data_IF_980503713482
#
_entry.id   IF_980503713482
#
_cell.length_a   1.000
_cell.length_b   1.000
_cell.length_c   1.000
_cell.angle_alpha   90.00
_cell.angle_beta   90.00
_cell.angle_gamma   90.00
#
_symmetry.space_group_name_H-M   'P 1'
#
loop_
_entity.id
_entity.type
_entity.pdbx_description
1 polymer ?
#
# COMPACT_ATOMS: atom_id res chain seq x y z
N UNK A 1 32.41 -8.14 -4.67
CA UNK A 1 31.82 -6.80 -4.37
C UNK A 1 31.36 -6.13 -3.04
N UNK A 2 31.61 -4.32 -3.36
CA UNK A 2 31.95 -3.50 -2.35
C UNK A 2 31.08 -3.99 -1.29
N UNK A 3 31.29 -3.72 0.10
CA UNK A 3 30.35 -4.03 1.32
C UNK A 3 29.27 -2.60 1.02
N UNK A 4 29.38 -1.28 0.36
CA UNK A 4 28.44 -0.50 0.57
C UNK A 4 27.44 -0.96 -0.28
N UNK A 5 27.76 -1.29 -1.48
CA UNK A 5 26.78 -1.93 -2.59
C UNK A 5 26.26 -3.21 -2.17
N UNK A 6 26.67 -3.81 -1.64
CA UNK A 6 26.37 -5.08 -0.90
C UNK A 6 25.02 -4.75 0.02
N UNK A 7 25.34 -3.37 0.98
CA UNK A 7 24.05 -3.12 2.04
C UNK A 7 23.06 -2.21 0.97
N UNK A 8 22.98 -1.60 0.29
CA UNK A 8 22.20 -0.95 -0.70
C UNK A 8 21.14 -2.58 -1.54
N UNK A 9 22.34 -3.33 -1.81
CA UNK A 9 21.61 -4.48 -2.78
C UNK A 9 20.69 -5.19 -1.76
N UNK A 10 20.95 -5.43 -0.32
CA UNK A 10 20.33 -5.85 0.81
C UNK A 10 19.12 -5.39 1.13
N UNK A 11 19.21 -3.69 0.72
CA UNK A 11 17.97 -3.13 0.88
C UNK A 11 17.07 -3.35 0.01
N UNK A 12 17.27 -3.64 -1.21
CA UNK A 12 16.23 -3.63 -2.14
C UNK A 12 15.70 -5.37 -2.34
N UNK A 13 16.73 -5.97 -1.63
CA UNK A 13 16.24 -7.54 -1.76
C UNK A 13 14.73 -7.90 -0.61
N UNK A 14 14.43 -6.77 0.34
CA UNK A 14 13.74 -6.66 1.29
C UNK A 14 12.27 -6.63 0.84
N UNK A 15 12.27 -5.92 -0.97
CA UNK A 15 11.56 -5.52 -1.62
C UNK A 15 10.50 -6.97 -2.30
N UNK A 16 9.22 -6.80 -2.15
CA UNK A 16 8.86 -8.04 -3.03
C UNK A 16 9.18 -8.55 -4.34
N UNK A 17 9.21 -9.67 -5.05
CA UNK A 17 9.93 -10.69 -6.24
C UNK A 17 11.36 -9.97 -6.34
N UNK A 18 12.26 -9.48 -5.73
CA UNK A 18 13.41 -8.87 -5.91
C UNK A 18 14.39 -9.87 -5.56
N UNK A 19 14.83 -10.90 -6.33
CA UNK A 19 15.88 -11.40 -6.14
C UNK A 19 17.42 -10.88 -6.06
N UNK A 20 18.69 -11.89 -5.25
CA UNK A 20 19.62 -11.42 -5.70
C UNK A 20 20.08 -10.45 -6.76
N UNK A 21 20.70 -10.95 -8.13
CA UNK A 21 20.50 -10.69 -9.19
C UNK A 21 20.44 -9.35 -9.41
N UNK A 22 18.76 -8.97 -9.25
CA UNK A 22 18.36 -8.01 -9.56
C UNK A 22 18.29 -7.23 -8.44
N UNK A 23 18.66 -7.37 -7.20
CA UNK A 23 19.14 -6.41 -6.09
C UNK A 23 20.44 -5.60 -6.59
N UNK A 24 21.40 -6.59 -7.24
CA UNK A 24 22.64 -5.98 -6.85
C UNK A 24 22.77 -4.90 -8.60
N UNK A 25 21.73 -5.59 -9.66
CA UNK A 25 21.68 -4.41 -10.86
C UNK A 25 21.04 -3.04 -10.29
N UNK A 26 19.96 -3.22 -9.25
CA UNK A 26 19.20 -2.48 -8.54
C UNK A 26 20.44 -1.10 -8.05
N UNK A 27 21.21 -1.88 -6.85
CA UNK A 27 22.46 -1.22 -6.17
C UNK A 27 23.41 -0.15 -7.70
N UNK A 28 23.99 -0.89 -8.21
CA UNK A 28 24.51 -0.04 -9.07
C UNK A 28 23.84 0.87 -10.02
N UNK A 29 22.41 0.65 -10.58
CA UNK A 29 21.93 2.05 -10.97
C UNK A 29 21.80 2.84 -10.36
N UNK A 30 21.63 2.51 -9.20
CA UNK A 30 20.75 3.58 -7.93
C UNK A 30 22.46 4.41 -7.47
N UNK A 31 23.33 3.77 -7.52
CA UNK A 31 24.85 4.69 -6.93
C UNK A 31 25.58 5.38 -7.93
N UNK A 32 25.30 4.91 -9.04
CA UNK A 32 25.98 5.79 -10.78
C UNK A 32 24.94 6.74 -10.64
N UNK A 33 23.90 6.89 -10.06
CA UNK A 33 22.93 8.10 -10.39
C UNK A 33 23.49 9.44 -9.45
N UNK A 34 23.30 10.79 -10.06
CA UNK A 34 23.87 11.76 -9.20
C UNK A 34 23.09 11.98 -8.13
N UNK A 35 23.60 12.35 -7.02
CA UNK A 35 23.49 12.64 -5.01
C UNK A 35 22.00 13.45 -5.41
N UNK A 36 21.72 14.43 -6.03
CA UNK A 36 20.23 15.04 -6.73
C UNK A 36 19.25 14.10 -6.73
N UNK A 37 19.86 12.90 -7.41
CA UNK A 37 18.38 12.08 -8.03
C UNK A 37 18.05 11.38 -6.89
N UNK A 38 19.24 10.67 -6.85
CA UNK A 38 18.78 9.75 -5.05
C UNK A 38 18.12 10.54 -4.28
N UNK A 39 18.50 11.75 -3.78
CA UNK A 39 17.90 12.75 -2.77
C UNK A 39 16.62 12.66 -3.15
N UNK A 40 16.45 13.41 -4.21
CA UNK A 40 15.12 13.13 -4.73
C UNK A 40 14.09 12.33 -4.29
N UNK A 41 14.80 10.86 -5.27
CA UNK A 41 14.12 9.45 -4.80
C UNK A 41 13.49 9.06 -3.31
N UNK A 42 14.54 9.02 -2.60
CA UNK A 42 14.29 8.87 -1.10
C UNK A 42 13.21 10.20 -0.64
N UNK A 43 13.65 11.37 -0.84
CA UNK A 43 12.19 12.18 -0.28
C UNK A 43 11.00 12.06 -0.76
N UNK A 44 10.68 11.78 -2.23
CA UNK A 44 9.45 11.18 -2.68
C UNK A 44 8.72 10.05 -1.59
N UNK A 45 9.85 9.05 -1.23
CA UNK A 45 9.01 8.25 -0.75
C UNK A 45 8.90 8.28 1.19
N UNK A 46 9.90 8.87 1.45
CA UNK A 46 10.15 9.44 2.91
C UNK A 46 8.55 10.80 3.11
N UNK A 47 8.62 11.35 2.26
CA UNK A 47 7.00 12.62 1.87
C UNK A 47 5.83 12.19 2.07
N UNK A 48 5.99 10.62 0.71
CA UNK A 48 4.74 9.88 0.91
C UNK A 48 4.28 9.11 2.39
N UNK A 49 5.43 8.59 3.03
CA UNK A 49 5.01 7.23 4.11
C UNK A 49 4.62 8.35 5.39
N UNK A 50 4.86 9.89 5.20
CA UNK A 50 4.14 10.70 6.30
C UNK A 50 3.74 10.82 6.05
N UNK A 51 2.76 11.43 4.66
CA UNK A 51 1.03 11.63 4.61
C UNK A 51 0.34 10.63 4.83
N UNK A 52 0.44 9.58 4.66
CA UNK A 52 -0.09 8.00 4.50
C UNK A 52 -0.76 7.59 5.80
N UNK A 53 -2.18 7.18 5.79
CA UNK A 53 -2.89 6.98 6.80
C UNK A 53 -3.96 6.12 6.59
N UNK A 54 -4.21 5.46 6.96
CA UNK A 54 -5.63 4.78 7.08
C UNK A 54 -7.00 5.57 7.47
N UNK A 55 -7.83 5.40 6.46
CA UNK A 55 -9.32 5.86 6.68
C UNK A 55 -9.67 5.12 7.72
N UNK A 56 -10.10 5.61 8.69
CA UNK A 56 -10.74 5.59 9.87
C UNK A 56 -12.29 4.85 9.98
N UNK A 57 -13.19 5.25 8.83
CA UNK A 57 -14.32 4.90 8.28
C UNK A 57 -13.59 3.07 7.44
N UNK A 58 -13.34 3.22 6.70
CA UNK A 58 -13.52 1.87 5.49
C UNK A 58 -11.90 1.09 5.63
N UNK A 59 -10.40 1.88 6.61
CA UNK A 59 -9.24 1.37 6.43
C UNK A 59 -8.59 1.52 5.44
N UNK A 60 -8.89 1.80 4.49
CA UNK A 60 -8.16 2.04 2.90
C UNK A 60 -7.00 3.29 3.26
N UNK A 61 -6.01 2.90 2.84
CA UNK A 61 -4.83 4.13 2.61
C UNK A 61 -5.03 5.00 2.02
N UNK A 62 -4.85 5.85 2.69
CA UNK A 62 -5.50 7.79 2.55
C UNK A 62 -4.31 8.55 2.76
N UNK A 63 -4.52 9.89 2.19
CA UNK A 63 -3.87 11.32 2.65
C UNK A 63 -4.53 11.96 3.13
N UNK A 64 -5.50 11.72 3.51
CA UNK A 64 -6.93 12.24 4.47
C UNK A 64 -7.68 11.38 5.22
N UNK A 65 -8.18 11.57 5.87
CA UNK A 65 -9.19 10.91 6.73
C UNK A 65 -10.32 11.93 7.61
N UNK A 66 -12.07 10.97 6.95
CA UNK A 66 -11.70 10.53 6.09
C UNK A 66 -11.25 10.39 4.44
N UNK A 67 -10.86 9.15 4.06
CA UNK A 67 -10.55 9.02 2.52
C UNK A 67 -11.64 9.55 1.54
N UNK A 68 -11.23 10.43 0.24
CA UNK A 68 -11.90 10.69 -0.39
C UNK A 68 -13.34 10.34 -1.09
N UNK A 69 -13.71 8.98 -0.86
CA UNK A 69 -14.16 7.78 -1.27
C UNK A 69 -15.28 8.14 0.08
N UNK A 70 -14.52 7.77 1.21
CA UNK A 70 -16.11 8.01 2.03
C UNK A 70 -16.55 9.55 2.44
N UNK A 71 -16.22 10.45 1.90
CA UNK A 71 -15.98 11.62 2.27
C UNK A 71 -16.95 12.13 1.14
N UNK A 72 -17.19 11.22 0.09
CA UNK A 72 -17.96 11.54 -1.09
C UNK A 72 -19.34 11.51 -1.31
N UNK A 73 -20.07 12.80 -1.34
CA UNK A 73 -21.75 12.56 -0.67
C UNK A 73 -22.63 11.99 -1.55
N UNK A 74 -21.36 11.85 -3.18
CA UNK A 74 -22.48 11.42 -4.66
C UNK A 74 -22.66 9.77 -4.21
N UNK A 75 -21.99 9.17 -3.17
CA UNK A 75 -21.61 7.37 -3.14
C UNK A 75 -22.84 6.90 -2.68
N UNK A 76 -23.28 5.63 -3.22
CA UNK A 76 -24.45 5.27 -2.50
C UNK A 76 -23.45 4.05 -0.71
N UNK A 77 -24.07 5.06 -0.14
CA UNK A 77 -24.10 4.83 1.65
C UNK A 77 -24.50 3.19 1.82
N UNK A 78 -25.74 2.95 0.88
CA UNK A 78 -26.04 1.79 1.31
C UNK A 78 -25.48 0.68 0.99
N UNK A 79 -24.45 0.43 -0.07
CA UNK A 79 -23.66 -0.40 -0.89
C UNK A 79 -22.21 -0.40 -0.19
N UNK A 80 -21.68 -1.13 0.34
CA UNK A 80 -20.32 -1.99 1.17
C UNK A 80 -19.92 -2.60 0.19
N UNK A 81 -18.64 -2.74 -0.71
CA UNK A 81 -18.09 -3.80 -1.28
C UNK A 81 -16.47 -3.84 -0.52
N UNK A 82 -16.62 -5.32 0.20
CA UNK A 82 -15.47 -5.61 1.20
C UNK A 82 -14.43 -6.28 0.19
N UNK A 83 -13.10 -5.74 0.37
CA UNK A 83 -12.33 -6.16 -0.39
C UNK A 83 -10.39 -6.56 0.40
N UNK A 84 -10.04 -6.90 -0.02
CA UNK A 84 -8.57 -7.96 1.20
C UNK A 84 -7.69 -6.46 1.02
N UNK A 85 -7.56 -5.77 -0.32
CA UNK A 85 -6.27 -5.11 -0.05
C UNK A 85 -6.48 -3.61 -0.48
N UNK A 86 -5.82 -2.67 -0.87
CA UNK A 86 -5.93 -1.24 -0.76
C UNK A 86 -5.45 -1.30 -2.36
N UNK A 87 -4.95 -1.93 -3.18
CA UNK A 87 -5.00 -2.13 -4.48
C UNK A 87 -6.15 -2.83 -4.97
N UNK A 88 -7.24 -3.33 -4.57
CA UNK A 88 -8.48 -3.89 -4.93
C UNK A 88 -9.20 -2.61 -5.24
N UNK A 89 -9.31 -1.25 -4.26
CA UNK A 89 -9.92 -0.10 -4.38
C UNK A 89 -9.64 0.43 -5.49
N UNK A 90 -8.42 0.66 -5.80
CA UNK A 90 -8.17 1.07 -6.86
C UNK A 90 -8.34 0.54 -8.56
N UNK A 91 -8.24 -0.44 -8.28
CA UNK A 91 -8.47 -1.58 -9.36
C UNK A 91 -10.35 -1.23 -10.22
N UNK A 92 -10.53 -1.61 -8.76
CA UNK A 92 -12.53 -1.30 -9.26
C UNK A 92 -13.48 0.35 -9.31
N UNK A 93 -12.28 1.47 -8.66
CA UNK A 93 -12.35 2.59 -9.32
C UNK A 93 -12.31 3.03 -10.92
N UNK A 94 -10.99 2.16 -10.97
CA UNK A 94 -10.90 2.34 -12.56
C UNK A 94 -11.54 1.90 -13.47
N UNK A 95 -12.66 0.80 -13.16
CA UNK A 95 -13.91 0.32 -13.85
C UNK A 95 -14.46 2.06 -14.18
N UNK A 96 -14.76 3.07 -13.38
CA UNK A 96 -15.72 3.61 -13.05
C UNK A 96 -17.64 2.98 -12.90
N UNK A 97 -17.53 1.95 -12.80
CA UNK A 97 -18.92 0.94 -12.68
C UNK A 97 -19.57 0.92 -11.11
N UNK A 98 -17.89 0.98 -10.02
CA UNK A 98 -18.98 1.02 -8.58
C UNK A 98 -19.08 2.33 -8.38
N UNK A 99 -20.31 2.51 -7.43
CA UNK A 99 -20.54 3.97 -7.01
C UNK A 99 -20.56 3.80 -5.21
N UNK A 100 -20.87 2.66 -4.69
CA UNK A 100 -20.43 2.40 -3.29
C UNK A 100 -19.40 2.82 -2.66
N UNK A 101 -19.53 2.44 -1.18
CA UNK A 101 -18.71 2.57 -0.65
C UNK A 101 -17.91 1.37 -0.57
N UNK A 102 -16.67 1.24 0.15
CA UNK A 102 -15.56 0.11 0.63
C UNK A 102 -15.45 -0.38 1.96
N UNK A 103 -14.34 -1.47 2.17
CA UNK A 103 -13.89 -1.81 3.41
C UNK A 103 -13.17 -3.02 2.89
N UNK A 104 -11.70 -2.06 3.27
CA UNK A 104 -10.06 -2.92 3.42
C UNK A 104 -10.16 -3.60 4.55
N UNK A 105 -9.73 -4.98 4.03
CA UNK A 105 -9.56 -6.03 5.15
C UNK A 105 -8.07 -6.03 6.09
N UNK A 106 -7.35 -5.64 4.73
CA UNK A 106 -5.75 -5.70 5.33
C UNK A 106 -5.40 -7.13 5.06
N UNK A 107 -5.98 -7.89 4.73
CA UNK A 107 -5.56 -9.62 4.32
C UNK A 107 -6.74 -10.65 4.72
N UNK A 108 -6.60 -11.86 4.71
CA UNK A 108 -7.89 -12.40 4.81
C UNK A 108 -7.79 -14.08 6.01
N UNK A 109 -8.77 -13.84 6.72
CA UNK A 109 -8.50 -15.50 7.48
C UNK A 109 -7.83 -16.73 6.43
N UNK A 110 -6.56 -17.30 7.22
CA UNK A 110 -5.86 -18.24 6.63
C UNK A 110 -5.21 -18.82 7.70
N UNK A 111 -6.02 -20.03 8.59
CA UNK A 111 -5.16 -20.52 9.79
C UNK A 111 -3.96 -21.90 9.08
N UNK A 112 -3.67 -21.81 7.62
CA UNK A 112 -2.56 -22.82 7.16
C UNK A 112 -1.88 -21.88 6.94
N UNK A 113 -1.97 -20.60 6.95
CA UNK A 113 -0.26 -19.21 6.54
C UNK A 113 -0.75 -18.92 8.16
N UNK A 114 -1.42 -18.80 9.36
CA UNK A 114 -0.99 -18.46 10.36
C UNK A 114 -1.29 -16.96 10.89
N UNK A 115 -2.16 -16.69 9.40
CA UNK A 115 -3.06 -15.26 9.64
C UNK A 115 -4.27 -15.25 10.46
N UNK A 116 -4.49 -14.66 11.63
CA UNK A 116 -6.04 -14.64 12.23
C UNK A 116 -6.22 -13.46 12.18
N UNK A 117 -7.27 -13.08 13.02
CA UNK A 117 -8.67 -11.97 13.16
C UNK A 117 -8.04 -10.72 13.10
N UNK A 118 -6.90 -10.34 13.86
CA UNK A 118 -5.83 -9.65 14.47
C UNK A 118 -5.40 -8.64 13.25
N UNK A 119 -4.64 -9.32 12.37
CA UNK A 119 -4.42 -8.50 11.08
C UNK A 119 -5.41 -7.61 10.23
N UNK A 120 -6.37 -8.14 10.55
CA UNK A 120 -7.49 -7.92 9.65
C UNK A 120 -8.92 -7.22 10.45
N UNK A 121 -9.20 -6.28 9.33
CA UNK A 121 -9.88 -5.38 9.79
C UNK A 121 -11.37 -5.60 9.96
N UNK A 122 -11.82 -6.43 10.30
CA UNK A 122 -13.45 -6.96 10.41
C UNK A 122 -14.03 -6.35 11.66
N UNK A 123 -13.32 -5.82 12.65
CA UNK A 123 -13.86 -5.15 14.16
C UNK A 123 -14.22 -3.95 13.42
N UNK A 124 -14.18 -3.22 12.40
CA UNK A 124 -14.14 -2.17 11.81
C UNK A 124 -15.75 -2.55 11.10
N UNK A 125 -15.92 -3.59 10.46
CA UNK A 125 -17.01 -3.67 9.37
C UNK A 125 -18.30 -3.89 9.87
N UNK A 126 -19.04 -2.24 9.42
CA UNK A 126 -20.45 -2.06 10.12
C UNK A 126 -21.24 -2.56 8.94
N UNK A 127 -22.16 -3.49 8.75
CA UNK A 127 -22.86 -3.64 7.90
C UNK A 127 -24.39 -2.56 8.18
N UNK A 128 -24.71 -1.91 7.42
CA UNK A 128 -25.81 -1.06 7.50
C UNK A 128 -27.39 -2.26 7.40
#
# INVERSE_FOLDING_TARGET
MNSDLELVAEQFRKLPGIGVKTARRLAYFMLERPKEDIDAFINVIHSARDKICYCSICCNLATSDPCEICGDNRRDSSMICVVEHPQDVQALEQSHEYHGLYHVLHGVLSPLDGIGPEPVSYTHLTLP
#
